data_IF_640198103121
#
_entry.id   IF_640198103121
#
_cell.length_a   1.000
_cell.length_b   1.000
_cell.length_c   1.000
_cell.angle_alpha   90.00
_cell.angle_beta   90.00
_cell.angle_gamma   90.00
#
_symmetry.space_group_name_H-M   'P 1'
#
loop_
_entity.id
_entity.type
_entity.pdbx_description
1 polymer ?
#
# COMPACT_ATOMS: atom_id res chain seq x y z
N UNK A 1 52.66 4.09 -8.55
CA UNK A 1 52.28 2.98 -8.96
C UNK A 1 50.84 2.68 -8.38
N UNK A 2 50.06 2.43 -9.77
CA UNK A 2 48.64 1.98 -9.72
C UNK A 2 48.68 0.36 -9.32
N UNK A 3 48.38 -0.50 -7.97
CA UNK A 3 48.05 -1.15 -7.52
C UNK A 3 46.63 -1.64 -8.35
N UNK A 4 46.88 -2.53 -9.32
CA UNK A 4 45.72 -3.32 -10.34
C UNK A 4 45.65 -4.51 -9.17
N UNK A 5 44.63 -4.89 -9.50
CA UNK A 5 44.28 -6.34 -8.50
C UNK A 5 44.77 -7.55 -9.38
N UNK A 6 45.50 -8.39 -8.81
CA UNK A 6 45.40 -9.81 -10.34
C UNK A 6 44.35 -10.38 -10.76
N UNK A 7 44.32 -10.68 -11.80
CA UNK A 7 42.89 -11.35 -12.98
C UNK A 7 41.85 -12.25 -11.61
N UNK A 8 43.28 -13.63 -11.69
CA UNK A 8 42.93 -14.21 -9.64
C UNK A 8 41.93 -13.69 -9.03
N UNK A 9 42.75 -12.40 -8.18
CA UNK A 9 42.05 -12.00 -6.73
C UNK A 9 40.70 -11.53 -7.56
N UNK A 10 40.30 -10.72 -8.45
CA UNK A 10 39.14 -10.10 -8.86
C UNK A 10 38.29 -11.04 -9.27
N UNK A 11 38.25 -12.15 -10.00
CA UNK A 11 37.49 -13.27 -10.29
C UNK A 11 37.06 -14.17 -9.07
N UNK A 12 37.85 -13.98 -7.79
CA UNK A 12 37.72 -14.74 -6.49
C UNK A 12 36.82 -13.97 -5.56
N UNK A 13 36.93 -12.42 -5.49
CA UNK A 13 36.18 -11.40 -4.99
C UNK A 13 34.94 -11.72 -5.39
N UNK A 14 34.80 -11.47 -7.28
CA UNK A 14 33.36 -12.09 -7.60
C UNK A 14 32.64 -13.31 -7.13
N UNK A 15 33.30 -14.27 -7.13
CA UNK A 15 32.96 -15.22 -6.79
C UNK A 15 32.00 -15.47 -5.15
N UNK A 16 32.51 -15.01 -4.17
CA UNK A 16 32.37 -14.77 -3.09
C UNK A 16 31.40 -13.52 -2.69
N UNK A 17 31.23 -12.54 -3.43
CA UNK A 17 30.25 -11.59 -3.61
C UNK A 17 29.14 -12.25 -4.37
N UNK A 18 29.39 -13.05 -4.83
CA UNK A 18 27.79 -13.59 -5.64
C UNK A 18 27.12 -14.58 -4.94
N UNK A 19 27.84 -15.42 -3.90
CA UNK A 19 27.60 -16.56 -3.39
C UNK A 19 26.73 -15.57 -2.02
N UNK A 20 27.25 -14.68 -1.37
CA UNK A 20 26.91 -13.61 -0.29
C UNK A 20 25.57 -13.10 -1.27
N UNK A 21 25.33 -12.21 -2.35
CA UNK A 21 24.30 -11.93 -2.61
C UNK A 21 23.45 -12.65 -3.00
N UNK A 22 23.62 -13.97 -3.15
CA UNK A 22 22.63 -15.14 -3.48
C UNK A 22 21.77 -15.77 -1.92
N UNK A 23 22.33 -15.51 -0.93
CA UNK A 23 21.88 -15.96 0.27
C UNK A 23 20.44 -14.58 0.43
N UNK A 24 21.41 -13.34 0.51
CA UNK A 24 20.81 -12.06 1.49
C UNK A 24 19.36 -11.85 0.21
N UNK A 25 19.70 -12.36 -1.08
CA UNK A 25 18.07 -11.66 -1.75
C UNK A 25 17.13 -12.06 -1.50
N UNK A 26 17.02 -13.34 -1.12
CA UNK A 26 15.63 -13.76 -0.48
C UNK A 26 15.41 -13.19 1.06
N UNK A 27 15.96 -13.07 1.77
CA UNK A 27 15.82 -12.87 3.03
C UNK A 27 15.48 -11.10 2.94
N UNK A 28 15.94 -10.33 2.23
CA UNK A 28 15.47 -8.89 1.34
C UNK A 28 14.17 -8.67 1.29
N UNK A 29 14.26 -9.86 0.43
CA UNK A 29 12.74 -9.80 -0.33
C UNK A 29 11.33 -10.25 0.78
N UNK A 30 11.65 -11.09 1.50
CA UNK A 30 10.70 -11.53 2.43
C UNK A 30 10.52 -10.47 3.39
N UNK A 31 11.42 -9.45 4.24
CA UNK A 31 11.73 -8.63 4.51
C UNK A 31 10.53 -7.23 3.81
N UNK A 32 10.92 -7.12 2.75
CA UNK A 32 10.10 -5.81 1.84
C UNK A 32 8.80 -6.34 1.78
N UNK A 33 8.41 -7.84 1.52
CA UNK A 33 6.91 -7.75 1.08
C UNK A 33 6.16 -7.86 2.98
N UNK A 34 6.65 -8.07 4.10
CA UNK A 34 6.60 -7.98 5.25
C UNK A 34 6.13 -6.25 5.51
N UNK A 35 7.04 -5.25 5.20
CA UNK A 35 6.50 -4.16 5.38
C UNK A 35 5.78 -3.43 4.64
N UNK A 36 5.33 -4.12 3.08
CA UNK A 36 4.32 -3.38 2.56
C UNK A 36 2.99 -4.13 2.76
N UNK A 37 2.86 -5.29 3.96
CA UNK A 37 1.30 -5.84 4.36
C UNK A 37 1.56 -5.44 5.23
N UNK A 38 2.34 -5.02 6.45
CA UNK A 38 2.22 -4.16 7.37
C UNK A 38 1.77 -2.08 7.22
N UNK A 39 2.26 -2.04 6.02
CA UNK A 39 1.63 -0.67 5.97
C UNK A 39 0.63 -0.82 5.27
N UNK A 40 0.16 -1.57 4.46
CA UNK A 40 -1.54 -1.95 4.30
C UNK A 40 -2.51 -2.13 5.53
N UNK A 41 -1.44 -2.85 6.34
CA UNK A 41 -2.81 -3.35 7.88
C UNK A 41 -2.85 -2.42 8.49
N UNK A 42 -1.70 -0.88 8.78
CA UNK A 42 -1.53 0.23 8.98
C UNK A 42 -2.72 1.21 8.35
N UNK A 43 -2.66 1.05 7.45
CA UNK A 43 -3.20 2.27 6.46
C UNK A 43 -5.13 1.89 6.42
N UNK A 44 -4.95 0.74 6.61
CA UNK A 44 -6.42 0.30 6.73
C UNK A 44 -6.98 0.31 8.01
N UNK A 45 -6.33 0.30 9.29
CA UNK A 45 -6.59 0.62 10.68
C UNK A 45 -6.87 1.97 11.02
N UNK A 46 -6.29 3.53 9.59
CA UNK A 46 -6.52 4.41 10.15
C UNK A 46 -7.30 4.96 9.46
N UNK A 47 -7.59 4.14 7.89
CA UNK A 47 -9.14 4.43 7.32
C UNK A 47 -10.14 4.21 7.88
N UNK A 48 -10.35 3.13 8.62
CA UNK A 48 -11.23 2.35 9.06
C UNK A 48 -11.92 3.49 10.90
N UNK A 49 -11.02 3.78 11.29
CA UNK A 49 -10.62 4.50 12.52
C UNK A 49 -11.13 6.07 11.98
N UNK A 50 -10.49 6.19 10.89
CA UNK A 50 -11.02 7.80 9.97
C UNK A 50 -12.39 8.15 10.08
N UNK A 51 -12.82 7.06 9.11
CA UNK A 51 -14.52 6.63 9.03
C UNK A 51 -15.36 6.59 10.36
N UNK A 52 -14.79 5.82 11.71
CA UNK A 52 -15.51 6.01 12.68
C UNK A 52 -15.73 7.00 13.64
N UNK A 53 -14.40 8.03 13.51
CA UNK A 53 -14.74 9.24 14.21
C UNK A 53 -15.09 10.64 13.16
N UNK A 54 -15.20 10.15 11.89
CA UNK A 54 -16.24 11.38 11.26
C UNK A 54 -17.72 10.78 11.48
N UNK A 55 -18.24 9.24 11.81
CA UNK A 55 -19.13 8.86 11.83
C UNK A 55 -20.00 9.51 13.52
N UNK A 56 -19.14 9.37 14.33
CA UNK A 56 -19.29 9.36 15.48
C UNK A 56 -19.53 11.02 15.32
N UNK A 57 -18.87 11.91 15.39
CA UNK A 57 -18.91 13.38 15.13
C UNK A 57 -19.88 14.00 14.11
N UNK A 58 -20.23 13.17 13.71
CA UNK A 58 -21.51 14.01 12.46
C UNK A 58 -23.07 13.32 13.50
N UNK A 59 -22.77 12.27 14.08
CA UNK A 59 -23.48 12.09 15.08
C UNK A 59 -24.25 12.63 16.16
N UNK A 60 -23.08 13.46 17.08
CA UNK A 60 -22.89 14.36 18.08
C UNK A 60 -23.29 15.14 17.53
N UNK A 61 -23.17 15.86 16.39
CA UNK A 61 -23.54 17.08 15.81
C UNK A 61 -25.18 16.66 14.93
N UNK A 62 -25.90 15.72 15.05
CA UNK A 62 -26.75 15.77 14.63
C UNK A 62 -27.03 15.41 13.03
N UNK A 63 -25.83 15.72 12.26
CA UNK A 63 -25.44 15.67 10.87
C UNK A 63 -25.84 14.40 10.03
N UNK A 64 -25.67 14.31 8.83
CA UNK A 64 -25.36 13.00 7.82
C UNK A 64 -24.34 12.24 8.05
N UNK A 65 -24.70 10.95 8.50
CA UNK A 65 -23.45 9.94 8.56
C UNK A 65 -22.97 9.77 7.28
N UNK A 66 -23.38 9.78 6.01
CA UNK A 66 -23.58 10.04 4.62
C UNK A 66 -22.62 10.46 4.04
N UNK A 67 -21.14 10.00 3.92
CA UNK A 67 -19.91 11.47 3.38
C UNK A 67 -19.14 10.51 2.75
N UNK A 68 -18.93 11.27 1.81
CA UNK A 68 -17.34 10.86 0.60
C UNK A 68 -16.13 10.46 1.51
N UNK A 69 -15.31 9.84 0.91
CA UNK A 69 -14.42 9.69 1.83
C UNK A 69 -12.91 10.64 1.10
N UNK A 70 -13.22 10.95 -0.21
CA UNK A 70 -12.48 12.07 -0.60
C UNK A 70 -13.37 12.69 -1.79
N UNK A 71 -13.03 13.56 -2.63
CA UNK A 71 -13.21 14.24 -4.03
C UNK A 71 -12.51 14.41 -4.62
N UNK A 72 -11.62 12.90 -4.78
CA UNK A 72 -10.52 12.72 -5.93
C UNK A 72 -11.04 12.44 -7.14
N UNK A 73 -10.48 12.42 -8.24
CA UNK A 73 -10.62 12.42 -9.50
C UNK A 73 -9.97 10.67 -9.71
N UNK A 74 -10.65 9.89 -10.40
CA UNK A 74 -10.88 8.13 -10.27
C UNK A 74 -9.24 8.46 -11.61
N UNK A 75 -8.25 7.10 -11.08
CA UNK A 75 -7.16 6.91 -11.28
C UNK A 75 -6.12 8.53 -11.49
N UNK A 76 -6.79 9.17 -10.62
CA UNK A 76 -5.59 10.14 -10.64
C UNK A 76 -4.44 10.22 -9.70
N UNK A 77 -3.28 10.59 -10.73
CA UNK A 77 -2.25 10.05 -10.11
C UNK A 77 -1.49 11.26 -8.74
N UNK A 78 -1.14 10.67 -7.46
CA UNK A 78 -0.54 11.88 -6.30
C UNK A 78 -1.90 12.84 -5.92
N UNK A 79 -3.09 11.92 -6.43
CA UNK A 79 -4.09 13.10 -5.41
C UNK A 79 -4.67 12.26 -4.03
N UNK A 80 -5.05 13.44 -3.17
CA UNK A 80 -5.04 13.17 -1.72
C UNK A 80 -6.11 12.16 -1.51
N UNK A 81 -6.30 11.07 -1.26
CA UNK A 81 -7.11 10.46 -1.21
C UNK A 81 -7.03 10.08 0.50
N UNK A 82 -8.24 10.01 0.65
CA UNK A 82 -9.08 9.85 2.07
C UNK A 82 -9.15 10.88 2.72
N UNK A 83 -8.91 12.11 2.19
CA UNK A 83 -8.54 13.97 2.49
C UNK A 83 -9.68 13.81 3.79
N UNK A 84 -11.18 13.66 3.64
CA UNK A 84 -12.71 13.74 4.41
C UNK A 84 -11.80 13.29 6.07
N UNK A 85 -11.37 12.19 6.48
CA UNK A 85 -11.15 11.06 6.82
C UNK A 85 -9.65 11.26 7.91
N UNK A 86 -8.58 11.41 6.79
CA UNK A 86 -7.62 11.79 7.62
C UNK A 86 -6.71 13.08 7.51
N UNK A 87 -6.24 13.16 8.80
CA UNK A 87 -5.42 14.72 9.10
C UNK A 87 -4.19 14.41 7.83
N UNK A 88 -3.42 13.13 7.58
CA UNK A 88 -2.89 13.01 6.56
C UNK A 88 -3.12 12.13 5.28
N UNK A 89 -3.60 12.78 4.04
CA UNK A 89 -4.59 12.07 3.36
C UNK A 89 -3.09 11.14 2.73
N UNK A 90 -3.85 10.04 1.86
CA UNK A 90 -2.62 8.77 1.22
C UNK A 90 -2.74 9.12 -0.25
N UNK A 91 -1.36 9.42 -0.77
CA UNK A 91 -1.25 9.58 -1.80
C UNK A 91 -1.53 8.04 -3.22
N UNK A 92 -2.19 8.53 -4.51
CA UNK A 92 -2.38 7.71 -4.88
C UNK A 92 -1.47 7.84 -6.02
N UNK A 93 -1.47 6.25 -6.83
CA UNK A 93 -0.88 6.29 -8.21
C UNK A 93 -2.07 5.98 -9.21
N UNK A 94 -1.41 5.36 -10.38
CA UNK A 94 -1.83 5.46 -11.48
C UNK A 94 -2.06 3.65 -11.71
N UNK A 95 -2.88 3.33 -12.75
CA UNK A 95 -2.61 2.03 -12.91
C UNK A 95 -1.56 1.69 -13.87
N UNK A 96 -1.27 2.43 -14.32
CA UNK A 96 0.01 2.16 -15.26
C UNK A 96 1.23 2.08 -14.44
N UNK A 97 1.48 2.92 -13.46
CA UNK A 97 2.57 2.36 -12.48
C UNK A 97 2.59 1.14 -11.61
N UNK A 98 1.33 1.18 -10.87
CA UNK A 98 1.02 -0.22 -10.18
C UNK A 98 1.98 -0.09 -9.11
N UNK A 99 2.12 1.33 -8.49
CA UNK A 99 2.95 1.13 -7.31
C UNK A 99 2.73 0.41 -6.28
N UNK A 100 3.88 -1.19 -5.95
CA UNK A 100 3.29 -1.73 -4.60
C UNK A 100 3.13 -0.54 -3.48
N UNK A 101 2.44 -1.16 -2.65
CA UNK A 101 1.57 -0.49 -1.31
C UNK A 101 0.85 0.88 -1.41
N UNK A 102 0.42 1.25 -2.80
CA UNK A 102 -0.15 2.60 -2.92
C UNK A 102 -1.34 2.09 -3.67
N UNK A 103 -2.49 3.12 -3.03
CA UNK A 103 -4.03 3.62 -3.07
C UNK A 103 -4.07 4.29 -4.60
N UNK A 104 -5.32 3.24 -4.99
CA UNK A 104 -6.26 3.54 -6.16
C UNK A 104 -7.67 3.81 -6.17
N UNK A 105 -7.65 5.03 -6.66
CA UNK A 105 -9.40 5.21 -6.59
C UNK A 105 -9.61 4.95 -7.96
N UNK A 106 -10.61 3.47 -8.11
CA UNK A 106 -11.07 3.08 -8.95
C UNK A 106 -12.61 3.29 -9.48
N UNK A 107 -13.60 3.83 -8.71
CA UNK A 107 -14.84 4.57 -8.82
C UNK A 107 -14.93 5.38 -7.48
N UNK A 108 -16.32 5.88 -7.42
CA UNK A 108 -16.59 6.98 -6.33
C UNK A 108 -16.71 6.25 -4.88
N UNK A 109 -16.36 4.69 -4.94
CA UNK A 109 -16.69 4.26 -3.67
C UNK A 109 -15.85 2.90 -3.40
N UNK A 110 -15.29 2.40 -5.04
CA UNK A 110 -14.04 1.55 -4.90
C UNK A 110 -12.63 1.88 -4.92
N UNK A 111 -11.71 1.19 -3.86
CA UNK A 111 -10.33 1.66 -3.80
C UNK A 111 -9.61 0.33 -4.11
N UNK A 112 -8.08 0.54 -4.35
CA UNK A 112 -7.59 -0.47 -4.63
C UNK A 112 -5.91 -0.38 -4.61
N UNK A 113 -5.85 -1.38 -3.65
CA UNK A 113 -4.10 -1.80 -3.29
C UNK A 113 -3.14 -2.29 -3.80
N UNK A 114 -1.90 -2.36 -4.53
CA UNK A 114 -1.34 -3.17 -4.86
C UNK A 114 -0.45 -4.00 -3.90
N UNK A 115 -0.61 -5.02 -3.57
CA UNK A 115 0.47 -5.86 -2.71
C UNK A 115 2.09 -6.69 -3.48
N UNK A 116 1.71 -6.53 -4.94
CA UNK A 116 2.11 -7.24 -5.93
C UNK A 116 2.50 -6.61 -7.30
N UNK A 117 3.10 -6.56 -8.14
CA UNK A 117 2.92 -6.22 -9.75
C UNK A 117 1.29 -6.75 -10.17
N UNK A 118 1.15 -7.83 -10.03
CA UNK A 118 0.12 -8.75 -10.25
C UNK A 118 -1.04 -8.74 -9.46
N UNK A 119 -0.79 -8.83 -8.25
CA UNK A 119 -1.45 -9.24 -6.62
C UNK A 119 -2.06 -8.02 -6.59
N UNK A 120 -3.34 -7.60 -6.08
CA UNK A 120 -4.22 -6.58 -5.52
C UNK A 120 -5.33 -6.54 -4.73
N UNK A 121 -5.86 -5.90 -4.06
CA UNK A 121 -7.01 -5.69 -3.19
C UNK A 121 -7.93 -5.37 -3.75
N UNK A 122 -9.24 -5.05 -3.69
CA UNK A 122 -10.14 -4.38 -4.05
C UNK A 122 -10.58 -3.76 -2.65
N UNK A 123 -11.32 -2.64 -2.34
CA UNK A 123 -12.28 -2.05 -1.23
C UNK A 123 -13.37 -1.71 -1.53
N UNK A 124 -14.13 -1.30 -0.93
CA UNK A 124 -16.12 -0.77 -0.82
C UNK A 124 -16.33 -0.20 0.01
N UNK A 125 -16.38 1.30 0.03
CA UNK A 125 -17.03 2.18 1.10
C UNK A 125 -18.44 2.16 1.08
N UNK A 126 -19.09 1.58 2.11
CA UNK A 126 -20.60 1.93 1.83
C UNK A 126 -21.19 1.60 3.43
N UNK A 127 -22.31 2.62 3.53
CA UNK A 127 -22.82 2.52 4.60
C UNK A 127 -22.36 2.83 5.81
N UNK A 128 -21.26 3.34 6.12
CA UNK A 128 -19.97 3.74 7.08
C UNK A 128 -19.31 2.38 6.96
N UNK A 129 -19.12 1.52 6.33
CA UNK A 129 -17.80 0.45 6.75
C UNK A 129 -16.84 0.40 5.03
N UNK A 130 -15.75 0.29 5.73
CA UNK A 130 -15.00 -0.05 3.99
C UNK A 130 -14.67 -1.54 4.50
N UNK A 131 -14.87 -2.26 3.34
CA UNK A 131 -14.77 -3.82 3.10
C UNK A 131 -13.93 -4.40 1.92
N UNK A 132 -13.06 -5.49 2.58
CA UNK A 132 -12.38 -5.93 1.42
C UNK A 132 -13.65 -6.82 0.44
N UNK A 133 -13.38 -6.40 -0.85
CA UNK A 133 -13.83 -7.28 -1.94
C UNK A 133 -13.28 -8.35 -2.48
N UNK A 134 -11.76 -8.40 -1.86
CA UNK A 134 -11.11 -9.68 -2.85
C UNK A 134 -11.59 -10.87 -2.23
N UNK A 135 -10.73 -11.87 -2.66
CA UNK A 135 -10.63 -13.31 -2.13
C UNK A 135 -10.36 -13.59 -0.13
N UNK A 136 -11.36 -14.30 0.13
CA UNK A 136 -11.55 -13.77 1.87
C UNK A 136 -10.43 -14.34 2.32
N UNK A 137 -9.60 -15.58 1.57
CA UNK A 137 -8.01 -15.99 2.24
C UNK A 137 -7.14 -14.47 2.06
N UNK A 138 -7.10 -13.58 0.70
CA UNK A 138 -6.40 -12.49 0.84
C UNK A 138 -6.66 -11.50 1.80
N UNK A 139 -7.85 -11.09 1.74
CA UNK A 139 -8.97 -10.11 3.09
C UNK A 139 -8.13 -10.34 4.38
N UNK A 140 -8.47 -12.16 4.41
CA UNK A 140 -7.97 -12.16 6.10
C UNK A 140 -6.12 -11.96 6.27
N UNK A 141 -5.91 -11.85 5.53
CA UNK A 141 -4.00 -12.17 5.39
C UNK A 141 -3.60 -10.52 5.62
N UNK A 142 -4.22 -9.64 5.20
CA UNK A 142 -4.24 -8.22 5.12
C UNK A 142 -4.98 -7.07 5.97
N UNK A 143 -6.16 -7.90 6.54
CA UNK A 143 -6.68 -7.49 7.68
C UNK A 143 -6.25 -7.58 9.16
#
# INVERSE_FOLDING_TARGET
MKKTFSLLETILVIVIISILIAYFIPKAKKSLNFANSSQIKSELALIRNGILKKITKNRLLGEDITFNLDEESVQAQNSKLFSNILDFPLLSTNLSKKEIGRWIKISKNRYRIYFSQEGFLDYSYGNGVFKCLSDKELCEKYE
#
